data_IF_320885507408
#
_entry.id   IF_320885507408
#
_cell.length_a   1.000
_cell.length_b   1.000
_cell.length_c   1.000
_cell.angle_alpha   90.00
_cell.angle_beta   90.00
_cell.angle_gamma   90.00
#
_symmetry.space_group_name_H-M   'P 1'
#
loop_
_entity.id
_entity.type
_entity.pdbx_description
1 polymer ?
#
# COMPACT_ATOMS: atom_id res chain seq x y z
N UNK A 1 62.29 0.87 3.05
CA UNK A 1 62.56 -0.02 3.99
C UNK A 1 61.27 -0.95 3.94
N UNK A 2 61.31 -2.33 3.97
CA UNK A 2 60.28 -2.81 4.10
C UNK A 2 60.05 -3.32 5.65
N UNK A 3 58.93 -3.16 5.82
CA UNK A 3 58.59 -2.88 7.45
C UNK A 3 58.33 -4.23 7.55
N UNK A 4 58.71 -4.87 8.90
CA UNK A 4 58.83 -6.79 9.01
C UNK A 4 57.32 -6.68 9.88
N UNK A 5 56.42 -7.12 8.93
CA UNK A 5 55.10 -7.21 9.06
C UNK A 5 55.45 -8.37 10.52
N UNK A 6 56.08 -9.12 10.90
CA UNK A 6 55.90 -10.25 11.85
C UNK A 6 55.97 -9.01 13.23
N UNK A 7 56.37 -7.87 13.31
CA UNK A 7 56.96 -6.89 14.45
C UNK A 7 55.58 -6.13 14.54
N UNK A 8 55.06 -5.90 13.26
CA UNK A 8 54.31 -5.08 13.70
C UNK A 8 52.47 -6.01 13.80
N UNK A 9 52.47 -7.32 13.42
CA UNK A 9 51.74 -7.92 14.03
C UNK A 9 51.58 -7.96 15.45
N UNK A 10 52.84 -8.09 16.42
CA UNK A 10 53.00 -8.24 17.59
C UNK A 10 52.58 -7.09 18.26
N UNK A 11 53.17 -6.30 17.95
CA UNK A 11 52.99 -4.85 18.33
C UNK A 11 50.95 -4.65 18.67
N UNK A 12 50.95 -4.84 17.40
CA UNK A 12 49.08 -4.28 17.15
C UNK A 12 48.41 -5.64 18.33
N UNK A 13 49.01 -6.54 18.49
CA UNK A 13 48.43 -7.64 19.61
C UNK A 13 47.25 -8.62 18.65
N UNK A 14 47.86 -8.38 16.78
CA UNK A 14 46.78 -9.26 16.25
C UNK A 14 47.55 -10.56 15.22
N UNK A 15 46.85 -11.22 14.36
CA UNK A 15 47.60 -12.35 13.76
C UNK A 15 48.23 -11.68 13.05
N UNK A 16 49.47 -12.66 12.35
CA UNK A 16 49.61 -11.74 11.17
C UNK A 16 48.93 -11.57 10.06
N UNK A 17 48.05 -12.80 9.67
CA UNK A 17 47.03 -12.60 8.75
C UNK A 17 46.23 -12.01 8.62
N UNK A 18 45.72 -11.13 9.82
CA UNK A 18 45.04 -10.00 9.93
C UNK A 18 45.56 -8.54 9.34
N UNK A 19 46.81 -8.73 9.03
CA UNK A 19 47.56 -7.55 8.38
C UNK A 19 47.12 -7.76 7.06
N UNK A 20 47.12 -8.95 6.44
CA UNK A 20 47.08 -8.84 4.89
C UNK A 20 45.12 -9.16 4.69
N UNK A 21 44.71 -9.32 5.61
CA UNK A 21 43.25 -9.02 5.26
C UNK A 21 42.40 -7.91 4.73
N UNK A 22 41.84 -8.02 3.62
CA UNK A 22 41.23 -7.21 3.02
C UNK A 22 39.80 -7.28 2.81
N UNK A 23 38.82 -6.58 3.92
CA UNK A 23 37.36 -6.88 3.82
C UNK A 23 36.58 -6.91 2.22
N UNK A 24 36.09 -7.81 2.04
CA UNK A 24 35.27 -7.46 0.59
C UNK A 24 33.56 -7.46 0.89
N UNK A 25 33.34 -6.73 2.30
CA UNK A 25 32.24 -6.18 2.77
C UNK A 25 31.64 -5.26 2.16
N UNK A 26 32.55 -4.54 1.86
CA UNK A 26 32.48 -2.89 0.60
C UNK A 26 31.98 -2.97 -0.52
N UNK A 27 32.64 -4.33 -0.98
CA UNK A 27 32.24 -4.55 -2.41
C UNK A 27 30.74 -4.99 -2.50
N UNK A 28 30.69 -6.11 -1.42
CA UNK A 28 28.99 -6.67 -1.34
C UNK A 28 28.26 -5.72 -0.97
N UNK A 29 28.46 -5.00 -0.03
CA UNK A 29 27.51 -3.81 0.23
C UNK A 29 26.98 -3.05 -0.58
N UNK A 30 28.07 -2.33 -1.54
CA UNK A 30 27.53 -1.75 -2.80
C UNK A 30 26.92 -2.60 -3.90
N UNK A 31 27.06 -3.94 -4.13
CA UNK A 31 26.15 -4.72 -4.97
C UNK A 31 24.99 -4.37 -4.05
N UNK A 32 24.64 -4.48 -3.31
CA UNK A 32 23.57 -4.83 -2.43
C UNK A 32 22.37 -3.69 -2.48
N UNK A 33 23.28 -2.44 -2.15
CA UNK A 33 22.93 -0.79 -2.65
C UNK A 33 21.86 -0.96 -3.72
N UNK A 34 23.68 -0.87 -4.83
CA UNK A 34 22.13 -0.59 -6.74
C UNK A 34 21.25 -2.06 -6.41
N UNK A 35 21.27 -2.93 -6.13
CA UNK A 35 19.60 -3.51 -6.23
C UNK A 35 18.29 -2.99 -5.30
N UNK A 36 19.16 -2.31 -4.02
CA UNK A 36 17.99 -2.04 -2.70
C UNK A 36 17.32 -0.45 -4.11
N UNK A 37 18.61 0.18 -4.47
CA UNK A 37 17.83 1.49 -5.72
C UNK A 37 17.30 0.48 -6.49
N UNK A 38 17.46 -0.02 -7.42
CA UNK A 38 16.64 -0.73 -8.24
C UNK A 38 15.39 -0.87 -7.76
N UNK A 39 15.08 -1.88 -7.05
CA UNK A 39 13.97 -1.95 -5.86
C UNK A 39 12.79 -0.93 -5.65
N UNK A 40 13.74 0.27 -5.37
CA UNK A 40 12.83 1.60 -4.64
C UNK A 40 12.31 2.13 -5.99
N UNK A 41 13.53 2.14 -7.27
CA UNK A 41 12.87 3.18 -8.57
C UNK A 41 11.21 2.51 -8.67
N UNK A 42 11.02 1.33 -8.57
CA UNK A 42 9.89 0.65 -9.41
C UNK A 42 8.87 0.96 -8.13
N UNK A 43 9.14 0.47 -6.57
CA UNK A 43 8.47 0.47 -5.90
C UNK A 43 8.95 1.67 -4.25
N UNK A 44 8.63 3.02 -4.70
CA UNK A 44 9.68 3.89 -3.71
C UNK A 44 8.97 3.56 -2.39
N UNK A 45 8.25 3.66 -1.96
CA UNK A 45 7.33 3.07 -0.66
C UNK A 45 7.91 2.22 0.11
N UNK A 46 9.11 0.76 -0.60
CA UNK A 46 9.68 -0.21 -0.13
C UNK A 46 10.37 -0.34 1.25
N UNK A 47 9.87 -0.56 2.72
CA UNK A 47 10.69 -0.61 3.50
C UNK A 47 11.58 -1.76 3.47
N UNK A 48 12.75 -1.60 4.32
CA UNK A 48 13.74 -2.89 4.58
C UNK A 48 13.14 -4.32 4.41
N UNK A 49 12.36 -4.39 5.03
CA UNK A 49 11.33 -6.07 5.03
C UNK A 49 11.01 -6.22 3.66
N UNK A 50 10.38 -5.70 3.30
CA UNK A 50 9.78 -5.61 1.77
C UNK A 50 11.00 -6.05 1.21
N UNK A 51 11.74 -5.27 0.95
CA UNK A 51 12.98 -4.92 -0.07
C UNK A 51 13.24 -6.46 0.07
N UNK A 52 14.22 -7.21 1.30
CA UNK A 52 14.34 -8.27 1.80
C UNK A 52 13.32 -9.21 0.75
N UNK A 53 12.15 -9.55 1.21
CA UNK A 53 11.53 -10.25 0.84
C UNK A 53 11.48 -10.07 -1.42
N UNK A 54 11.52 -9.03 -2.02
CA UNK A 54 11.34 -8.75 -2.94
C UNK A 54 13.09 -9.26 -3.77
N UNK A 55 14.10 -9.00 -3.05
CA UNK A 55 14.97 -9.95 -3.15
C UNK A 55 15.94 -11.32 -2.92
N UNK A 56 14.87 -11.59 -2.11
CA UNK A 56 15.37 -12.98 -1.18
C UNK A 56 16.72 -13.10 -0.40
N UNK A 57 16.81 -11.96 0.35
CA UNK A 57 18.17 -11.63 0.66
C UNK A 57 17.79 -11.51 2.51
N UNK A 58 18.36 -11.54 3.10
CA UNK A 58 18.40 -11.06 4.66
C UNK A 58 17.89 -9.58 4.87
N UNK A 59 16.70 -9.66 5.78
CA UNK A 59 16.25 -8.16 6.11
C UNK A 59 17.17 -7.93 7.34
N UNK A 60 18.47 -7.58 7.82
CA UNK A 60 19.36 -7.61 8.61
C UNK A 60 20.64 -6.56 7.98
N UNK A 61 20.54 -7.55 6.54
CA UNK A 61 21.73 -7.17 5.57
C UNK A 61 21.01 -5.90 4.79
N UNK A 62 19.75 -5.93 4.06
CA UNK A 62 19.39 -4.63 3.86
C UNK A 62 19.12 -3.69 4.84
N UNK A 63 18.93 -3.55 6.16
CA UNK A 63 18.72 -2.55 6.86
C UNK A 63 19.83 -1.99 7.15
N UNK A 64 21.16 -2.68 7.15
CA UNK A 64 22.29 -2.47 7.56
C UNK A 64 23.10 -1.64 6.13
N UNK A 65 22.96 -2.17 5.15
CA UNK A 65 23.43 -1.18 4.12
C UNK A 65 22.28 0.01 3.63
N UNK A 66 21.10 -0.23 3.85
CA UNK A 66 20.29 1.35 4.06
C UNK A 66 21.07 2.05 5.02
N UNK A 67 20.93 1.61 6.12
CA UNK A 67 21.67 2.88 7.48
C UNK A 67 23.34 3.24 6.49
N UNK A 68 24.22 2.44 5.90
CA UNK A 68 25.26 2.70 5.88
C UNK A 68 24.88 3.79 4.51
N UNK A 69 24.54 3.93 3.24
CA UNK A 69 24.28 4.63 2.52
C UNK A 69 23.40 6.08 2.82
N UNK A 70 22.49 5.78 4.26
CA UNK A 70 21.61 6.91 3.96
C UNK A 70 20.32 6.43 3.30
N UNK A 71 19.81 5.36 2.71
CA UNK A 71 18.80 5.21 2.23
C UNK A 71 17.74 5.09 2.76
N UNK A 72 16.44 5.93 2.15
CA UNK A 72 15.18 5.96 3.14
C UNK A 72 14.04 5.86 1.89
N UNK A 73 13.24 5.17 2.21
CA UNK A 73 12.42 4.85 1.47
C UNK A 73 11.06 6.22 1.37
N UNK A 74 10.83 6.48 0.44
CA UNK A 74 9.80 7.98 0.19
C UNK A 74 8.24 7.50 1.66
N UNK A 75 8.02 8.13 2.50
CA UNK A 75 6.99 8.63 3.25
C UNK A 75 6.04 10.02 3.75
N UNK A 76 4.94 9.58 3.37
CA UNK A 76 4.15 10.81 3.72
C UNK A 76 4.26 11.07 4.72
N UNK A 77 3.99 12.28 5.01
CA UNK A 77 3.84 13.04 6.57
C UNK A 77 2.39 13.19 6.60
N UNK A 78 2.65 12.03 7.85
CA UNK A 78 0.79 11.51 8.65
C UNK A 78 0.25 13.26 9.44
N UNK A 79 -0.84 13.70 8.60
CA UNK A 79 -1.28 14.53 9.85
C UNK A 79 -1.85 14.01 11.03
N UNK A 80 -1.98 14.93 12.06
CA UNK A 80 -2.42 14.47 13.36
C UNK A 80 -4.22 14.80 13.47
N UNK A 81 -5.16 13.89 13.16
CA UNK A 81 -6.45 13.38 12.95
C UNK A 81 -6.81 14.90 14.05
N UNK A 82 -7.91 15.75 14.17
CA UNK A 82 -8.45 16.49 14.25
C UNK A 82 -9.71 15.92 15.03
N UNK A 83 -10.08 16.19 16.89
CA UNK A 83 -11.57 15.24 17.38
C UNK A 83 -12.77 16.02 16.50
N UNK A 84 -13.73 15.44 15.73
CA UNK A 84 -14.73 15.82 15.59
C UNK A 84 -15.82 15.15 16.25
N UNK A 85 -16.90 16.24 16.11
CA UNK A 85 -18.22 15.74 16.89
C UNK A 85 -19.13 14.41 16.56
N UNK A 86 -19.44 13.77 17.25
CA UNK A 86 -20.28 12.48 16.97
C UNK A 86 -20.99 12.88 16.57
N UNK A 87 -21.75 12.60 14.90
CA UNK A 87 -23.02 12.50 14.80
C UNK A 87 -23.81 10.92 14.77
N UNK A 88 -25.13 11.32 14.90
CA UNK A 88 -25.85 9.52 14.61
C UNK A 88 -25.23 8.96 13.89
N UNK A 89 -25.51 7.47 14.54
CA UNK A 89 -24.68 6.78 13.37
C UNK A 89 -26.14 6.00 12.46
N UNK A 90 -25.89 5.93 11.16
CA UNK A 90 -26.95 5.94 10.36
C UNK A 90 -26.89 3.91 10.04
N UNK A 91 -25.64 3.64 9.93
CA UNK A 91 -25.26 1.93 9.80
C UNK A 91 -24.36 1.39 11.24
N UNK A 92 -24.83 0.48 11.34
CA UNK A 92 -23.80 -0.11 12.30
C UNK A 92 -22.59 -0.63 11.83
N UNK A 93 -21.62 -0.67 12.46
CA UNK A 93 -20.12 -0.83 12.35
C UNK A 93 -19.97 -2.61 12.02
N UNK A 94 -20.35 -3.51 11.73
CA UNK A 94 -19.69 -4.76 10.99
C UNK A 94 -18.55 -5.17 11.51
N UNK A 95 -17.85 -4.83 11.11
CA UNK A 95 -16.40 -4.85 11.43
C UNK A 95 -15.79 -5.11 12.48
N UNK A 96 -16.23 -4.34 13.71
CA UNK A 96 -15.77 -5.24 15.31
C UNK A 96 -16.36 -6.16 15.59
N UNK A 97 -17.33 -7.09 15.06
CA UNK A 97 -17.53 -8.43 15.36
C UNK A 97 -17.66 -9.26 13.93
N UNK A 98 -17.30 -8.65 12.89
CA UNK A 98 -16.96 -9.97 11.98
C UNK A 98 -15.69 -10.15 11.11
N UNK A 99 -15.45 -10.97 11.54
CA UNK A 99 -13.92 -11.63 10.30
C UNK A 99 -14.45 -12.06 9.13
N UNK A 100 -13.46 -11.79 7.71
CA UNK A 100 -13.62 -12.04 7.08
C UNK A 100 -13.80 -13.62 6.88
N UNK A 101 -15.13 -14.32 6.32
CA UNK A 101 -14.49 -15.83 5.93
C UNK A 101 -14.00 -16.23 4.67
N UNK A 102 -13.33 -15.33 3.99
CA UNK A 102 -12.74 -16.21 2.69
C UNK A 102 -12.95 -14.60 1.29
N UNK A 103 -12.61 -15.35 0.27
CA UNK A 103 -12.48 -14.25 -0.69
C UNK A 103 -13.91 -13.38 -0.94
N UNK A 104 -13.97 -12.71 -1.52
CA UNK A 104 -15.20 -11.80 -1.66
C UNK A 104 -16.21 -11.84 -0.38
N UNK A 105 -16.11 -12.10 1.08
CA UNK A 105 -17.09 -12.04 2.33
C UNK A 105 -17.47 -10.19 2.95
N UNK A 106 -15.78 -9.96 2.95
CA UNK A 106 -16.38 -8.05 3.21
C UNK A 106 -15.09 -7.43 2.54
N UNK A 107 -15.76 -6.32 1.89
CA UNK A 107 -15.47 -5.57 1.22
C UNK A 107 -15.06 -4.04 2.26
N UNK A 108 -14.14 -2.79 2.05
CA UNK A 108 -13.88 -2.11 2.38
C UNK A 108 -13.88 -0.99 1.54
N UNK A 109 -14.74 0.36 1.63
CA UNK A 109 -14.88 1.19 0.47
C UNK A 109 -14.47 2.31 0.85
N UNK A 110 -13.78 3.15 -0.03
CA UNK A 110 -13.25 4.67 0.56
C UNK A 110 -13.06 5.21 -0.93
N UNK A 111 -12.66 6.98 -0.44
CA UNK A 111 -11.91 7.51 -1.90
C UNK A 111 -11.46 9.01 -1.31
N UNK A 112 -10.28 9.15 -1.80
CA UNK A 112 -9.50 10.22 -1.90
C UNK A 112 -9.32 11.13 -3.04
N UNK A 113 -8.61 11.80 -3.12
CA UNK A 113 -8.21 13.26 -4.26
C UNK A 113 -6.51 13.37 -4.15
N UNK A 114 -6.40 13.70 -5.50
CA UNK A 114 -5.66 14.22 -5.82
C UNK A 114 -5.58 15.91 -6.30
N UNK A 115 -5.04 16.75 -6.33
CA UNK A 115 -5.03 17.88 -7.21
C UNK A 115 -3.92 18.07 -8.84
N UNK A 116 -5.06 17.90 -9.58
CA UNK A 116 -4.19 17.98 -11.05
C UNK A 116 -4.46 19.47 -11.82
N UNK A 117 -3.63 20.07 -11.86
CA UNK A 117 -3.49 21.28 -12.96
C UNK A 117 -4.45 22.13 -12.43
N UNK A 118 -4.67 21.99 -10.70
CA UNK A 118 -5.48 23.26 -9.88
C UNK A 118 -7.06 22.40 -10.13
N UNK A 119 -7.28 21.93 -10.42
CA UNK A 119 -8.61 20.78 -10.18
C UNK A 119 -8.44 19.67 -8.82
N UNK A 120 -9.40 19.12 -8.68
CA UNK A 120 -9.47 17.71 -7.79
C UNK A 120 -10.06 16.88 -8.31
N UNK A 121 -8.96 15.71 -8.18
CA UNK A 121 -9.44 14.56 -9.28
C UNK A 121 -9.69 13.43 -7.96
N UNK A 122 -10.69 13.03 -8.20
CA UNK A 122 -11.67 11.77 -7.08
C UNK A 122 -11.06 10.60 -7.46
N UNK A 123 -10.52 9.53 -6.57
CA UNK A 123 -10.36 8.30 -6.83
C UNK A 123 -10.98 7.28 -5.99
N UNK A 124 -11.91 6.21 -6.36
CA UNK A 124 -12.70 6.05 -5.18
C UNK A 124 -11.93 4.21 -5.85
N UNK A 125 -11.68 3.47 -4.25
CA UNK A 125 -11.30 2.03 -4.81
C UNK A 125 -12.50 1.54 -3.48
N UNK A 126 -12.52 0.06 -3.71
CA UNK A 126 -13.38 -0.97 -3.13
C UNK A 126 -11.70 -2.33 -2.84
N UNK A 127 -11.29 -2.73 -1.82
CA UNK A 127 -10.18 -3.69 -1.41
C UNK A 127 -11.17 -4.76 -0.66
N UNK A 128 -10.68 -5.73 -1.12
CA UNK A 128 -11.36 -7.16 -0.33
C UNK A 128 -10.50 -7.37 1.10
N UNK A 129 -11.18 -7.49 2.07
CA UNK A 129 -10.52 -7.85 3.54
C UNK A 129 -9.61 -8.74 3.47
N UNK A 130 -10.18 -9.78 2.76
CA UNK A 130 -9.39 -11.18 3.26
C UNK A 130 -8.15 -10.97 2.50
N UNK A 131 -8.56 -11.01 0.98
CA UNK A 131 -7.17 -10.76 0.05
C UNK A 131 -6.36 -9.41 -0.30
N UNK A 132 -6.55 -8.59 0.33
CA UNK A 132 -5.91 -7.12 0.24
C UNK A 132 -5.83 -6.91 -0.65
N UNK A 133 -6.85 -7.33 -2.07
CA UNK A 133 -7.10 -7.26 -3.72
C UNK A 133 -7.86 -5.80 -3.67
N UNK A 134 -7.45 -4.82 -4.51
CA UNK A 134 -8.29 -4.04 -4.85
C UNK A 134 -8.82 -4.18 -5.92
N UNK A 135 -10.38 -4.42 -5.92
CA UNK A 135 -11.28 -5.24 -6.48
C UNK A 135 -12.73 -4.21 -7.23
N UNK A 136 -12.21 -3.08 -6.84
CA UNK A 136 -13.33 -1.91 -7.46
C UNK A 136 -12.53 -0.63 -7.73
N UNK A 137 -12.68 0.49 -8.66
CA UNK A 137 -11.72 1.47 -8.96
C UNK A 137 -12.83 2.30 -9.70
N UNK A 138 -13.04 3.36 -9.00
CA UNK A 138 -13.48 4.43 -10.27
C UNK A 138 -12.51 5.59 -10.26
N UNK A 139 -12.87 6.67 -11.12
CA UNK A 139 -11.68 7.95 -11.07
C UNK A 139 -12.08 8.93 -11.56
N UNK A 140 -13.07 10.07 -11.24
CA UNK A 140 -13.53 11.30 -11.53
C UNK A 140 -13.26 12.33 -11.07
N UNK A 141 -13.84 13.58 -11.83
CA UNK A 141 -13.15 15.20 -11.48
C UNK A 141 -14.52 15.27 -9.93
N UNK A 142 -15.21 14.56 -9.80
CA UNK A 142 -16.55 14.98 -9.04
C UNK A 142 -16.62 13.71 -7.77
N UNK A 143 -16.96 13.84 -6.62
CA UNK A 143 -17.52 13.51 -5.50
C UNK A 143 -18.87 13.01 -5.11
N UNK A 144 -19.18 13.13 -6.25
CA UNK A 144 -21.08 12.75 -5.91
C UNK A 144 -21.18 11.10 -5.75
N UNK A 145 -22.27 10.79 -5.56
CA UNK A 145 -22.58 9.31 -5.44
C UNK A 145 -22.18 8.68 -6.70
N UNK A 146 -22.23 8.95 -7.59
CA UNK A 146 -21.96 8.51 -9.06
C UNK A 146 -20.49 8.23 -9.23
N UNK A 147 -19.57 8.58 -8.10
CA UNK A 147 -18.18 8.01 -7.52
C UNK A 147 -17.88 6.70 -7.15
N UNK A 148 -19.10 6.61 -5.95
CA UNK A 148 -18.98 5.15 -5.33
C UNK A 148 -19.80 4.47 -5.54
N UNK A 149 -20.73 4.54 -6.39
CA UNK A 149 -21.91 3.67 -7.19
C UNK A 149 -20.81 3.24 -8.52
N UNK A 150 -20.27 3.91 -9.26
CA UNK A 150 -19.28 3.25 -10.28
C UNK A 150 -18.32 2.21 -10.14
N UNK A 151 -17.95 2.80 -8.71
CA UNK A 151 -16.78 1.93 -8.30
C UNK A 151 -17.16 0.52 -7.65
N UNK A 152 -18.61 0.52 -7.13
CA UNK A 152 -19.51 -1.29 -6.87
C UNK A 152 -19.59 -1.30 -7.67
N UNK A 153 -20.45 -0.79 -9.22
CA UNK A 153 -20.39 -1.45 -10.23
C UNK A 153 -19.50 -1.93 -11.36
N UNK A 154 -17.99 -1.57 -11.18
CA UNK A 154 -16.83 -1.89 -11.14
C UNK A 154 -16.34 -3.21 -10.85
N UNK A 155 -16.89 -3.16 -9.54
CA UNK A 155 -16.06 -4.14 -8.45
C UNK A 155 -16.72 -5.80 -8.76
N UNK A 156 -18.45 -5.34 -8.82
CA UNK A 156 -19.20 -6.99 -9.22
C UNK A 156 -19.31 -7.16 -10.82
N UNK A 157 -18.77 -6.03 -11.25
CA UNK A 157 -18.69 -6.92 -12.92
C UNK A 157 -17.95 -8.21 -12.97
N UNK A 158 -16.69 -7.82 -12.27
CA UNK A 158 -15.98 -9.05 -12.24
C UNK A 158 -15.73 -9.99 -10.98
N UNK A 159 -16.88 -9.67 -10.45
CA UNK A 159 -16.58 -10.83 -9.11
C UNK A 159 -18.38 -10.73 -8.29
N UNK A 160 -18.56 -12.21 -7.77
CA UNK A 160 -19.87 -12.00 -6.70
C UNK A 160 -19.41 -10.29 -5.95
N UNK A 161 -21.03 -10.03 -5.40
CA UNK A 161 -21.26 -9.14 -4.43
C UNK A 161 -20.83 -10.09 -3.09
N UNK A 162 -20.13 -8.87 -2.08
CA UNK A 162 -19.17 -9.39 -0.85
C UNK A 162 -21.03 -9.27 -0.32
N UNK A 163 -20.71 -10.14 1.08
CA UNK A 163 -21.56 -10.36 1.96
C UNK A 163 -21.98 -8.80 2.95
N UNK A 164 -20.61 -8.12 3.05
CA UNK A 164 -20.64 -6.88 3.85
C UNK A 164 -19.92 -6.34 3.01
N UNK A 165 -20.40 -4.38 2.87
CA UNK A 165 -19.27 -3.38 2.50
C UNK A 165 -19.39 -2.82 3.41
N UNK A 166 -18.28 -1.96 3.47
CA UNK A 166 -18.08 -1.39 4.86
C UNK A 166 -17.37 0.11 4.25
N UNK A 167 -17.73 0.94 4.88
CA UNK A 167 -17.40 2.71 4.29
C UNK A 167 -17.61 3.77 5.24
N UNK A 168 -16.91 4.90 5.23
CA UNK A 168 -17.26 5.49 6.09
C UNK A 168 -18.57 6.40 5.89
N UNK A 169 -18.58 7.10 7.04
CA UNK A 169 -20.48 7.77 6.68
C UNK A 169 -20.20 9.16 5.56
N UNK A 170 -20.05 9.16 4.74
CA UNK A 170 -19.66 10.21 3.42
C UNK A 170 -20.96 10.42 3.42
N UNK A 171 -21.16 11.51 3.06
CA UNK A 171 -22.43 11.43 2.35
C UNK A 171 -23.06 10.67 1.03
N UNK A 172 -21.99 10.22 0.22
CA UNK A 172 -21.89 9.73 -0.75
C UNK A 172 -22.20 7.87 -0.63
N UNK A 173 -22.11 8.11 0.40
CA UNK A 173 -22.28 6.56 1.12
C UNK A 173 -23.52 6.19 1.84
N UNK A 174 -24.31 7.44 2.30
CA UNK A 174 -25.11 7.56 2.49
C UNK A 174 -26.28 7.74 1.61
N UNK A 175 -26.54 8.33 0.26
CA UNK A 175 -27.16 8.29 -0.92
C UNK A 175 -27.97 6.98 -0.90
N UNK A 176 -29.30 7.44 -1.25
CA UNK A 176 -30.51 6.38 -1.80
C UNK A 176 -29.89 5.88 -2.69
N UNK A 177 -29.27 5.92 -3.79
CA UNK A 177 -28.80 5.15 -5.08
C UNK A 177 -28.30 4.56 -4.84
N UNK A 178 -26.89 5.01 -3.77
CA UNK A 178 -25.77 4.23 -3.43
C UNK A 178 -26.26 2.87 -2.50
N UNK A 179 -26.98 3.24 -1.57
CA UNK A 179 -27.70 2.07 -0.78
C UNK A 179 -28.62 1.41 -1.43
N UNK A 180 -29.71 1.85 -2.39
CA UNK A 180 -30.36 0.99 -2.89
C UNK A 180 -29.81 0.17 -3.80
N UNK A 181 -28.52 0.21 -4.79
CA UNK A 181 -27.62 -0.24 -5.48
C UNK A 181 -27.07 -1.25 -4.74
N UNK A 182 -26.47 -1.47 -4.04
CA UNK A 182 -25.50 -2.68 -2.80
C UNK A 182 -26.97 -3.35 -2.19
N UNK A 183 -27.88 -2.84 -1.55
CA UNK A 183 -29.07 -3.62 -0.89
C UNK A 183 -29.81 -4.56 -1.82
N UNK A 184 -29.96 -4.07 -2.94
CA UNK A 184 -30.66 -4.61 -4.26
C UNK A 184 -29.44 -5.99 -4.75
N UNK A 185 -28.35 -6.27 -4.09
CA UNK A 185 -27.57 -7.43 -4.24
C UNK A 185 -27.24 -8.19 -3.22
N UNK A 186 -28.17 -8.25 -2.30
CA UNK A 186 -28.11 -8.52 -0.93
C UNK A 186 -26.69 -8.56 -0.69
N UNK A 187 -26.34 -7.06 -0.23
CA UNK A 187 -24.84 -7.07 0.28
C UNK A 187 -25.63 -6.34 2.00
N UNK A 188 -24.87 -6.17 2.80
CA UNK A 188 -25.02 -5.44 4.01
C UNK A 188 -24.09 -4.09 4.12
N UNK A 189 -24.88 -3.18 4.23
CA UNK A 189 -24.08 -1.88 4.80
C UNK A 189 -23.64 -1.87 6.10
N UNK A 190 -22.09 -1.33 6.05
CA UNK A 190 -21.60 -1.56 7.41
C UNK A 190 -20.79 0.44 7.47
N UNK A 191 -20.72 0.97 8.40
CA UNK A 191 -20.72 1.90 8.71
C UNK A 191 -19.45 2.57 9.66
N UNK A 192 -18.26 2.86 9.29
CA UNK A 192 -17.37 3.14 10.25
C UNK A 192 -18.43 4.41 11.55
N UNK A 193 -17.94 4.73 12.55
CA UNK A 193 -18.23 5.52 13.50
C UNK A 193 -17.58 6.97 13.16
N UNK A 194 -18.37 7.79 13.23
CA UNK A 194 -18.20 9.55 12.80
C UNK A 194 -16.64 9.75 13.47
N UNK A 195 -15.87 10.13 12.82
CA UNK A 195 -14.48 10.59 13.45
C UNK A 195 -13.60 9.28 14.02
N UNK A 196 -13.82 8.15 13.33
CA UNK A 196 -12.92 7.00 13.41
C UNK A 196 -12.27 6.37 12.71
N UNK A 197 -11.50 7.23 11.81
CA UNK A 197 -10.86 6.92 10.37
C UNK A 197 -10.01 5.83 10.92
N UNK A 198 -9.62 5.50 11.84
CA UNK A 198 -8.60 3.95 12.12
C UNK A 198 -9.65 2.45 11.77
N UNK A 199 -10.96 2.86 11.93
CA UNK A 199 -12.04 1.30 11.57
C UNK A 199 -11.98 1.21 10.11
N UNK A 200 -11.42 2.06 9.29
CA UNK A 200 -11.06 2.16 7.68
C UNK A 200 -9.49 2.07 7.28
N UNK A 201 -8.38 1.49 8.33
CA UNK A 201 -7.45 1.59 8.29
C UNK A 201 -6.80 0.51 7.00
N UNK A 202 -7.81 -0.02 6.34
CA UNK A 202 -6.98 -1.20 5.55
C UNK A 202 -6.73 -0.19 4.20
N UNK A 203 -8.25 1.02 4.19
CA UNK A 203 -8.42 2.19 2.91
C UNK A 203 -7.19 3.12 2.67
N UNK A 204 -6.92 3.80 4.17
CA UNK A 204 -6.09 4.61 4.43
C UNK A 204 -4.77 4.25 4.50
N UNK A 205 -3.91 2.90 4.52
CA UNK A 205 -2.73 2.50 4.21
C UNK A 205 -2.69 1.91 2.67
N UNK A 206 -3.64 1.64 2.34
CA UNK A 206 -3.56 1.60 0.46
C UNK A 206 -3.65 2.59 0.04
N UNK A 207 -4.06 4.00 0.18
CA UNK A 207 -4.12 5.22 -0.07
C UNK A 207 -2.51 5.74 0.26
N UNK A 208 -2.12 5.32 1.31
CA UNK A 208 -0.94 6.13 1.55
C UNK A 208 0.13 5.68 0.94
N UNK A 209 -0.18 4.57 0.33
CA UNK A 209 1.08 3.92 -0.85
C UNK A 209 0.68 4.95 -2.50
N UNK A 210 -0.32 4.32 -2.47
CA UNK A 210 -1.16 5.20 -3.58
C UNK A 210 -0.42 5.87 -4.16
N UNK A 211 -0.98 7.10 -3.02
CA UNK A 211 -0.57 8.65 -3.44
C UNK A 211 1.47 8.54 -3.52
N UNK A 212 1.92 7.57 -2.67
CA UNK A 212 3.53 8.01 -2.84
C UNK A 212 4.11 7.32 -4.05
N UNK A 213 3.33 6.34 -4.94
CA UNK A 213 3.77 5.77 -6.05
C UNK A 213 3.59 6.64 -7.31
N UNK A 214 1.89 7.05 -7.19
CA UNK A 214 1.99 8.41 -8.10
C UNK A 214 2.80 9.07 -8.05
N UNK A 215 3.36 9.79 -7.22
CA UNK A 215 4.21 11.17 -7.03
C UNK A 215 3.04 11.79 -7.12
N UNK A 216 3.89 13.07 -8.23
CA UNK A 216 3.13 14.43 -8.26
C UNK A 216 2.49 14.20 -9.41
N UNK A 217 0.68 14.55 -9.70
CA UNK A 217 -0.13 14.34 -10.30
C UNK A 217 0.13 15.16 -11.74
N UNK A 218 0.56 16.70 -11.34
CA UNK A 218 1.04 17.27 -12.61
C UNK A 218 1.82 17.06 -13.69
N UNK A 219 2.80 16.40 -13.09
CA UNK A 219 3.92 15.43 -14.31
C UNK A 219 2.96 15.03 -15.87
N UNK A 220 1.74 14.59 -15.57
CA UNK A 220 1.30 14.17 -16.41
C UNK A 220 0.76 15.09 -17.33
N UNK A 221 1.03 15.12 -18.57
CA UNK A 221 0.61 16.05 -20.06
C UNK A 221 -0.69 15.91 -20.06
N UNK A 222 -1.52 15.09 -19.37
CA UNK A 222 -3.25 14.76 -19.87
C UNK A 222 -4.00 13.91 -18.61
N UNK A 223 -5.20 14.25 -18.35
CA UNK A 223 -5.91 13.86 -17.46
C UNK A 223 -6.13 12.28 -18.04
N UNK A 224 -5.96 11.71 -18.86
CA UNK A 224 -6.27 10.80 -19.50
C UNK A 224 -4.76 9.40 -18.82
N UNK A 225 -3.79 10.55 -18.85
CA UNK A 225 -2.52 10.04 -18.72
C UNK A 225 -2.34 9.42 -17.43
N UNK A 226 -2.79 10.87 -16.17
CA UNK A 226 -3.23 9.90 -15.19
C UNK A 226 -4.03 9.10 -14.39
N UNK A 227 -5.01 9.10 -14.72
CA UNK A 227 -6.35 8.18 -15.04
C UNK A 227 -5.27 7.02 -15.41
N UNK A 228 -4.99 6.71 -16.48
CA UNK A 228 -4.11 5.42 -16.77
C UNK A 228 -2.94 4.98 -16.02
N UNK A 229 -2.24 5.84 -15.61
CA UNK A 229 -1.11 5.42 -14.25
C UNK A 229 -1.81 5.24 -12.92
N UNK A 230 -3.19 5.59 -12.97
CA UNK A 230 -3.51 5.10 -11.27
C UNK A 230 -4.51 3.96 -11.74
N UNK A 231 -4.65 3.49 -13.01
CA UNK A 231 -5.31 1.91 -13.22
C UNK A 231 -3.95 1.18 -13.08
N UNK A 232 -2.57 1.79 -13.67
CA UNK A 232 -1.79 0.72 -13.99
C UNK A 232 -0.77 0.48 -12.40
N UNK A 233 -0.83 1.70 -11.56
CA UNK A 233 -0.42 1.44 -10.05
C UNK A 233 -1.40 0.47 -9.74
N UNK A 234 -2.64 0.04 -9.10
CA UNK A 234 -3.50 0.03 -9.16
C UNK A 234 -3.65 -2.08 -9.57
N UNK A 235 -3.29 -1.78 -11.16
CA UNK A 235 -2.81 -3.35 -11.29
C UNK A 235 -1.20 -4.11 -10.57
N UNK A 236 -0.28 -2.82 -10.64
CA UNK A 236 1.09 -3.66 -9.75
C UNK A 236 0.85 -3.65 -8.68
N UNK A 237 -0.30 -2.86 -7.90
CA UNK A 237 -0.75 -3.19 -6.57
C UNK A 237 -1.41 -4.90 -5.96
N UNK A 238 -1.98 -4.68 -7.12
CA UNK A 238 -2.97 -6.61 -7.06
C UNK A 238 -1.87 -7.81 -7.54
N UNK A 239 -1.12 -7.52 -8.43
CA UNK A 239 -0.35 -8.59 -9.37
C UNK A 239 1.35 -8.83 -8.80
N UNK A 240 1.87 -7.92 -8.35
CA UNK A 240 3.67 -7.35 -8.25
C UNK A 240 3.45 -6.88 -6.64
N UNK A 241 3.29 -5.95 -5.93
CA UNK A 241 3.43 -5.50 -4.77
C UNK A 241 3.24 -6.50 -3.55
N UNK A 242 4.61 -6.58 -2.59
CA UNK A 242 4.36 -7.58 -1.56
C UNK A 242 3.51 -7.25 -0.77
N UNK A 243 2.31 -7.32 -0.01
CA UNK A 243 1.90 -7.01 0.97
C UNK A 243 2.40 -7.73 2.36
N UNK A 244 2.91 -7.07 3.28
CA UNK A 244 3.71 -7.23 4.34
C UNK A 244 2.93 -8.20 5.43
N UNK A 245 1.60 -7.96 5.32
CA UNK A 245 0.88 -9.14 5.88
C UNK A 245 0.97 -10.92 5.44
N UNK A 246 0.62 -10.68 4.22
CA UNK A 246 0.34 -12.20 3.06
C UNK A 246 1.86 -12.44 2.86
N UNK A 247 3.00 -11.94 3.11
CA UNK A 247 3.99 -11.88 2.53
C UNK A 247 4.18 -12.39 0.86
N UNK A 248 3.25 -11.74 -0.27
CA UNK A 248 3.15 -11.80 -1.34
C UNK A 248 2.01 -10.85 -1.67
N UNK A 249 2.34 -10.82 -3.06
CA UNK A 249 1.23 -10.05 -3.43
C UNK A 249 -0.63 -10.01 -3.34
N UNK A 250 -1.19 -9.33 -3.14
CA UNK A 250 -2.57 -9.72 -2.97
C UNK A 250 -3.40 -10.87 -3.94
N UNK A 251 -2.68 -10.72 -4.90
CA UNK A 251 -3.42 -11.91 -6.28
C UNK A 251 -2.88 -13.27 -6.14
N UNK A 252 -1.50 -13.56 -5.72
CA UNK A 252 -0.88 -14.33 -5.67
C UNK A 252 -1.71 -15.13 -4.36
N UNK A 253 -2.07 -14.74 -3.52
CA UNK A 253 -2.69 -14.90 -2.41
C UNK A 253 -3.84 -15.52 -2.78
N UNK A 254 -4.85 -14.80 -3.33
CA UNK A 254 -5.92 -15.03 -3.45
C UNK A 254 -6.36 -16.28 -4.35
N UNK A 255 -4.70 -16.35 -5.29
CA UNK A 255 -4.70 -17.80 -6.09
C UNK A 255 -4.62 -18.67 -5.03
N UNK A 256 -4.03 -19.01 -4.08
CA UNK A 256 -3.54 -20.08 -2.94
C UNK A 256 -4.75 -20.80 -2.71
N UNK A 257 -5.73 -18.95 -2.19
CA UNK A 257 -7.04 -19.46 -1.22
C UNK A 257 -8.09 -20.10 -2.08
N UNK A 258 -8.19 -20.24 -3.55
CA UNK A 258 -9.06 -20.81 -4.39
C UNK A 258 -8.74 -22.04 -4.20
N UNK A 259 -7.70 -22.71 -4.62
CA UNK A 259 -7.10 -24.45 -4.17
C UNK A 259 -7.76 -24.95 -3.26
#
# INVERSE_FOLDING_TARGET
>A
MKQNKKAQAKELGVARSTLYYQSKQEVKDWKTKQMIESVLSEHPSYGHKRIALHLGINKKRVNRVMKIYGIKPYRRVVKKYKYVKKTPVVYENLLRSTTPAGINDIWVSDFTHVVYKGAWIYIATILDVYTRECVGVSVLSTHATILVSSCFLNAILHRPPPRIIHSDQGSEYKSREYTTLVEERDTKISMSAPGCPWENGYQESFYGKLKVDLGDPNRFETLGALVAEVYRLIYVYNNSRIHTSLGMSPKQYAMIQKT
#
